data_IF_604923204325
#
_entry.id   IF_604923204325
#
_cell.length_a   1.000
_cell.length_b   1.000
_cell.length_c   1.000
_cell.angle_alpha   90.00
_cell.angle_beta   90.00
_cell.angle_gamma   90.00
#
_symmetry.space_group_name_H-M   'P 1'
#
loop_
_entity.id
_entity.type
_entity.pdbx_description
1 polymer ?
#
# COMPACT_ATOMS: atom_id res chain seq x y z
N UNK A 1 -15.62 -11.08 2.57
CA UNK A 1 -16.16 -9.91 2.82
C UNK A 1 -17.31 -9.99 3.84
N UNK A 2 -16.88 -9.04 4.91
CA UNK A 2 -17.96 -9.60 6.08
C UNK A 2 -18.89 -8.14 5.47
N UNK A 3 -20.08 -8.59 5.60
CA UNK A 3 -21.35 -7.38 4.80
C UNK A 3 -21.35 -6.32 6.02
N UNK A 4 -20.97 -6.41 6.99
CA UNK A 4 -21.42 -5.55 8.47
C UNK A 4 -21.28 -3.85 8.11
N UNK A 5 -20.83 -3.65 7.08
CA UNK A 5 -20.97 -1.98 6.75
C UNK A 5 -21.20 -1.49 5.36
N UNK A 6 -22.09 -1.91 4.83
CA UNK A 6 -22.73 -1.55 3.69
C UNK A 6 -23.91 -0.82 4.25
N UNK A 7 -23.81 0.72 3.15
CA UNK A 7 -24.91 1.29 3.39
C UNK A 7 -25.50 1.04 1.67
N UNK A 8 -27.26 0.94 1.76
CA UNK A 8 -28.18 0.90 0.47
C UNK A 8 -28.49 2.18 0.46
N UNK A 9 -28.70 2.81 -0.91
CA UNK A 9 -29.21 4.09 -1.45
C UNK A 9 -30.34 3.56 -2.20
N UNK A 10 -31.09 4.65 -2.51
CA UNK A 10 -31.98 4.60 -3.30
C UNK A 10 -32.07 5.15 -4.94
N UNK A 11 -32.29 5.18 -5.82
CA UNK A 11 -32.09 6.18 -7.05
C UNK A 11 -32.71 5.86 -8.20
N UNK A 12 -33.94 6.73 -8.96
CA UNK A 12 -34.41 6.52 -10.17
C UNK A 12 -33.63 6.68 -10.95
N UNK A 13 -32.84 7.06 -11.51
CA UNK A 13 -32.06 7.42 -12.33
C UNK A 13 -30.96 6.65 -12.35
N UNK A 14 -30.34 6.18 -13.82
CA UNK A 14 -28.89 5.41 -13.98
C UNK A 14 -27.71 6.22 -13.77
N UNK A 15 -26.84 5.47 -13.54
CA UNK A 15 -25.45 6.02 -13.55
C UNK A 15 -25.12 6.87 -14.31
N UNK A 16 -25.18 8.06 -14.27
CA UNK A 16 -23.77 8.80 -15.30
C UNK A 16 -22.48 8.45 -15.70
N UNK A 17 -22.48 9.03 -17.25
CA UNK A 17 -21.06 8.57 -18.08
C UNK A 17 -19.71 8.83 -17.28
N UNK A 18 -19.05 8.61 -17.08
CA UNK A 18 -17.79 8.61 -17.12
C UNK A 18 -16.18 8.18 -17.49
N UNK A 19 -15.53 8.98 -18.05
CA UNK A 19 -14.54 8.29 -18.84
C UNK A 19 -13.21 7.63 -17.49
N UNK A 20 -13.46 8.15 -16.38
CA UNK A 20 -11.93 6.76 -15.47
C UNK A 20 -13.24 6.67 -14.31
N UNK A 21 -13.09 5.53 -13.75
CA UNK A 21 -13.83 4.61 -12.45
C UNK A 21 -12.43 4.44 -11.69
N UNK A 22 -12.42 5.27 -10.29
CA UNK A 22 -11.94 4.79 -9.40
C UNK A 22 -12.76 3.89 -8.67
N UNK A 23 -12.14 2.57 -8.87
CA UNK A 23 -12.60 1.65 -7.65
C UNK A 23 -12.20 1.39 -6.58
N UNK A 24 -12.66 1.47 -5.31
CA UNK A 24 -12.78 1.78 -3.93
C UNK A 24 -12.61 3.16 -3.31
N UNK A 25 -12.74 3.41 -2.65
CA UNK A 25 -12.91 4.91 -2.00
C UNK A 25 -11.38 4.90 -1.59
N UNK A 26 -10.47 3.77 -1.10
CA UNK A 26 -8.76 4.18 -0.07
C UNK A 26 -8.38 4.36 -1.51
N UNK A 27 -7.44 5.36 -0.42
CA UNK A 27 -6.37 5.93 -1.63
C UNK A 27 -6.96 6.73 -2.74
N UNK A 28 -8.15 6.45 -2.64
CA UNK A 28 -8.81 7.75 -3.98
C UNK A 28 -8.27 8.66 -4.08
N UNK A 29 -8.17 9.47 -3.03
CA UNK A 29 -7.81 11.16 -2.62
C UNK A 29 -6.62 11.27 -3.30
N UNK A 30 -5.73 10.54 -3.00
CA UNK A 30 -4.31 10.35 -3.44
C UNK A 30 -4.25 10.45 -4.97
N UNK A 31 -4.80 9.34 -5.60
CA UNK A 31 -5.30 9.60 -7.15
C UNK A 31 -5.65 10.63 -7.95
N UNK A 32 -7.10 11.05 -6.93
CA UNK A 32 -7.82 12.35 -7.93
C UNK A 32 -6.90 13.65 -7.74
N UNK A 33 -5.82 13.62 -6.50
CA UNK A 33 -5.36 15.04 -6.37
C UNK A 33 -3.70 14.69 -6.51
N UNK A 34 -3.35 13.54 -7.27
CA UNK A 34 -1.95 13.74 -7.67
C UNK A 34 -1.13 13.10 -9.01
N UNK A 35 -2.28 12.06 -8.98
CA UNK A 35 -2.43 11.49 -11.15
C UNK A 35 -3.22 11.98 -11.63
N UNK A 36 -4.47 12.17 -11.13
CA UNK A 36 -5.45 12.74 -12.13
C UNK A 36 -6.02 14.17 -11.79
N UNK A 37 -5.14 15.10 -11.32
CA UNK A 37 -5.54 16.43 -11.38
C UNK A 37 -5.96 16.90 -12.24
N UNK A 38 -5.55 16.74 -13.52
CA UNK A 38 -5.84 17.33 -14.99
C UNK A 38 -6.39 16.71 -15.74
N UNK A 39 -7.57 15.87 -15.37
CA UNK A 39 -8.85 14.36 -15.70
C UNK A 39 -9.76 15.01 -15.32
N UNK A 40 -11.08 15.03 -16.67
CA UNK A 40 -12.12 15.20 -16.25
C UNK A 40 -13.10 14.02 -16.44
N UNK A 41 -14.54 14.10 -15.68
CA UNK A 41 -14.95 12.87 -15.86
C UNK A 41 -14.89 11.86 -15.37
N UNK A 42 -14.16 11.89 -13.76
CA UNK A 42 -14.02 11.02 -13.21
C UNK A 42 -15.11 10.88 -11.85
N UNK A 43 -15.07 9.13 -11.71
CA UNK A 43 -15.98 8.62 -10.82
C UNK A 43 -15.30 7.95 -9.88
N UNK A 44 -15.75 7.83 -8.68
CA UNK A 44 -15.32 7.10 -7.18
C UNK A 44 -16.39 6.00 -6.84
N UNK A 45 -15.95 5.20 -6.75
CA UNK A 45 -16.94 4.06 -6.57
C UNK A 45 -16.80 3.49 -5.02
N UNK A 46 -17.46 3.84 -4.52
CA UNK A 46 -17.35 3.66 -2.79
C UNK A 46 -17.79 1.78 -2.73
N UNK A 47 -16.78 1.04 -2.60
CA UNK A 47 -17.18 -0.54 -2.72
C UNK A 47 -18.11 -0.85 -1.24
N UNK A 48 -18.36 -0.02 -0.17
CA UNK A 48 -19.04 0.06 1.33
C UNK A 48 -20.51 0.50 0.86
N UNK A 49 -20.86 1.20 -0.26
CA UNK A 49 -21.86 1.59 -0.69
C UNK A 49 -22.60 0.73 -2.03
N UNK A 50 -23.98 0.73 -2.10
CA UNK A 50 -24.76 -0.27 -2.63
C UNK A 50 -25.69 1.05 -3.00
N UNK A 51 -25.64 1.15 -4.33
CA UNK A 51 -26.72 2.08 -4.97
C UNK A 51 -28.11 1.26 -5.72
N UNK A 52 -29.30 1.13 -4.96
CA UNK A 52 -30.50 0.35 -5.80
C UNK A 52 -30.93 1.37 -6.58
N UNK A 53 -30.82 0.95 -7.89
CA UNK A 53 -31.48 1.88 -9.31
C UNK A 53 -33.03 0.77 -9.07
N UNK A 54 -33.93 2.10 -9.44
CA UNK A 54 -35.28 1.80 -9.85
C UNK A 54 -35.89 2.31 -11.02
N UNK A 55 -34.80 1.56 -12.03
CA UNK A 55 -34.91 1.72 -13.12
C UNK A 55 -35.03 0.55 -14.10
N UNK A 56 -36.17 0.36 -14.87
CA UNK A 56 -36.42 -0.59 -15.71
C UNK A 56 -35.40 -1.26 -16.82
N UNK A 57 -34.47 -0.29 -17.17
CA UNK A 57 -33.15 -0.89 -18.37
C UNK A 57 -32.11 -1.64 -17.40
N UNK A 58 -31.90 -0.48 -15.81
CA UNK A 58 -30.83 -1.27 -15.03
C UNK A 58 -31.59 -2.79 -14.49
N UNK A 59 -32.39 -2.94 -14.07
CA UNK A 59 -33.36 -4.20 -13.79
C UNK A 59 -33.07 -5.18 -14.69
N UNK A 60 -33.58 -5.16 -16.08
CA UNK A 60 -33.60 -5.52 -17.27
C UNK A 60 -32.12 -6.21 -17.50
N UNK A 61 -31.28 -4.94 -17.65
CA UNK A 61 -29.37 -5.63 -17.56
C UNK A 61 -29.05 -6.13 -16.94
N UNK A 62 -29.16 -6.34 -15.47
CA UNK A 62 -28.38 -6.95 -14.39
C UNK A 62 -29.47 -8.29 -14.54
N UNK A 63 -30.53 -8.74 -14.51
CA UNK A 63 -31.13 -9.88 -14.79
C UNK A 63 -30.09 -10.27 -16.38
N UNK A 64 -30.10 -9.92 -16.91
CA UNK A 64 -29.17 -10.49 -18.42
C UNK A 64 -27.82 -11.09 -18.46
N UNK A 65 -26.85 -9.90 -17.30
CA UNK A 65 -25.94 -10.38 -16.22
C UNK A 65 -25.78 -11.87 -15.36
N UNK A 66 -27.23 -11.95 -14.68
CA UNK A 66 -27.16 -12.97 -13.60
C UNK A 66 -27.20 -14.05 -14.65
N UNK A 67 -27.80 -14.04 -15.65
CA UNK A 67 -28.22 -15.39 -16.82
C UNK A 67 -26.72 -15.90 -17.55
N UNK A 68 -26.19 -14.54 -18.23
CA UNK A 68 -24.90 -15.21 -18.77
C UNK A 68 -23.40 -14.90 -18.24
N UNK A 69 -23.20 -14.24 -17.08
CA UNK A 69 -21.85 -14.40 -16.17
C UNK A 69 -21.84 -15.91 -15.03
N UNK A 70 -20.40 -16.73 -15.91
CA UNK A 70 -20.13 -17.75 -15.04
C UNK A 70 -19.38 -17.01 -14.19
N UNK A 71 -19.05 -16.88 -12.94
CA UNK A 71 -18.26 -16.81 -11.80
C UNK A 71 -18.03 -17.67 -11.13
N UNK A 72 -16.81 -18.85 -11.32
CA UNK A 72 -16.75 -20.26 -10.74
C UNK A 72 -16.01 -19.79 -9.16
N UNK A 73 -15.72 -20.22 -8.25
CA UNK A 73 -14.76 -20.26 -7.33
C UNK A 73 -15.24 -19.58 -6.02
N UNK A 74 -16.14 -18.61 -5.61
CA UNK A 74 -16.78 -17.67 -4.80
C UNK A 74 -18.55 -17.83 -4.19
N UNK A 75 -18.64 -17.20 -3.12
CA UNK A 75 -20.08 -17.61 -2.74
C UNK A 75 -21.30 -16.99 -3.65
N UNK A 76 -22.48 -17.31 -3.68
CA UNK A 76 -23.75 -17.05 -4.22
C UNK A 76 -23.73 -15.45 -4.15
N UNK A 77 -23.83 -14.67 -2.91
CA UNK A 77 -23.68 -13.29 -2.45
C UNK A 77 -22.71 -12.43 -2.97
N UNK A 78 -21.65 -13.27 -3.25
CA UNK A 78 -20.06 -12.28 -3.61
C UNK A 78 -20.92 -12.51 -5.21
N UNK A 79 -20.99 -13.78 -5.57
CA UNK A 79 -21.64 -13.49 -6.80
C UNK A 79 -22.22 -12.57 -7.66
N UNK A 80 -23.08 -12.83 -7.31
CA UNK A 80 -24.55 -11.33 -7.02
C UNK A 80 -24.21 -9.81 -7.14
N UNK A 81 -23.18 -9.31 -6.22
CA UNK A 81 -22.83 -8.57 -5.85
C UNK A 81 -21.52 -8.20 -7.48
N UNK A 82 -20.65 -9.07 -7.32
CA UNK A 82 -19.97 -8.27 -8.62
C UNK A 82 -20.43 -8.48 -9.85
N UNK A 83 -21.66 -8.96 -9.62
CA UNK A 83 -22.64 -8.76 -11.44
C UNK A 83 -23.47 -7.43 -11.46
N UNK A 84 -24.17 -7.15 -10.05
CA UNK A 84 -24.51 -5.75 -9.86
C UNK A 84 -23.08 -4.49 -9.98
N UNK A 85 -22.06 -4.70 -9.42
CA UNK A 85 -21.23 -3.53 -9.91
C UNK A 85 -21.07 -3.08 -11.29
N UNK A 86 -20.47 -5.07 -11.42
CA UNK A 86 -20.70 -5.00 -13.37
C UNK A 86 -21.48 -4.20 -14.08
N UNK A 87 -22.55 -4.59 -13.84
CA UNK A 87 -23.63 -3.59 -14.63
C UNK A 87 -23.69 -2.32 -14.26
N UNK A 88 -23.54 -1.47 -13.42
CA UNK A 88 -23.49 -0.15 -12.41
C UNK A 88 -22.47 0.30 -13.76
N UNK A 89 -20.92 -0.76 -14.01
CA UNK A 89 -19.80 -0.07 -14.39
C UNK A 89 -20.35 -0.02 -16.29
N UNK A 90 -20.89 -0.99 -16.27
CA UNK A 90 -21.65 -1.20 -17.71
C UNK A 90 -22.87 -0.08 -18.46
N UNK A 91 -23.10 0.77 -16.88
CA UNK A 91 -24.10 2.32 -17.26
C UNK A 91 -23.50 3.07 -17.38
N UNK A 92 -22.27 3.28 -16.48
CA UNK A 92 -20.88 4.07 -16.24
C UNK A 92 -20.16 4.53 -17.32
N UNK A 93 -20.05 3.09 -18.10
CA UNK A 93 -19.14 2.92 -19.24
C UNK A 93 -17.95 3.65 -19.69
N UNK A 94 -16.58 3.54 -18.45
CA UNK A 94 -15.65 4.22 -18.26
C UNK A 94 -14.53 3.54 -19.05
N UNK A 95 -13.53 4.01 -20.18
CA UNK A 95 -12.81 3.40 -20.93
C UNK A 95 -11.71 2.96 -19.85
N UNK A 96 -11.19 3.75 -18.77
CA UNK A 96 -9.95 2.92 -17.26
C UNK A 96 -11.36 3.00 -16.03
N UNK A 97 -10.59 1.78 -16.06
CA UNK A 97 -10.80 1.39 -14.26
C UNK A 97 -9.62 0.94 -13.31
N UNK A 98 -9.44 1.76 -12.52
CA UNK A 98 -8.56 2.06 -11.76
C UNK A 98 -8.52 1.77 -10.21
N UNK A 99 -7.79 1.29 -9.67
CA UNK A 99 -7.56 0.83 -7.98
C UNK A 99 -6.26 1.39 -7.96
N UNK A 100 -6.03 2.00 -6.18
CA UNK A 100 -5.27 1.71 -5.50
C UNK A 100 -4.74 0.83 -4.68
N UNK A 101 -6.01 0.07 -4.66
CA UNK A 101 -5.47 -1.16 -3.54
C UNK A 101 -5.62 -2.31 -4.40
N UNK A 102 -4.29 -2.66 -5.29
CA UNK A 102 -3.82 -3.85 -5.53
C UNK A 102 -4.31 -5.26 -5.35
N UNK A 103 -4.53 -5.37 -4.20
CA UNK A 103 -4.91 -7.25 -3.30
C UNK A 103 -6.67 -7.23 -3.38
N UNK A 104 -7.21 -5.78 -4.00
CA UNK A 104 -9.06 -6.32 -3.53
C UNK A 104 -9.62 -6.97 -4.67
N UNK A 105 -10.54 -8.06 -4.05
CA UNK A 105 -10.87 -9.22 -4.91
C UNK A 105 -11.88 -9.01 -5.54
N UNK A 106 -12.56 -8.16 -5.52
CA UNK A 106 -13.84 -7.56 -6.37
C UNK A 106 -13.09 -7.10 -7.68
N UNK A 107 -12.38 -5.97 -7.31
CA UNK A 107 -11.37 -5.49 -8.64
C UNK A 107 -10.95 -6.71 -9.64
N UNK A 108 -10.26 -7.55 -8.77
CA UNK A 108 -9.56 -8.89 -9.41
C UNK A 108 -11.04 -9.66 -10.23
N UNK A 109 -12.10 -9.77 -9.36
CA UNK A 109 -13.07 -10.60 -10.05
C UNK A 109 -14.04 -9.86 -11.62
N UNK A 110 -13.76 -8.34 -11.01
CA UNK A 110 -14.29 -7.44 -12.40
C UNK A 110 -13.72 -7.41 -12.88
N UNK A 111 -12.50 -7.68 -13.09
CA UNK A 111 -11.17 -7.48 -14.29
C UNK A 111 -11.45 -8.90 -15.00
N UNK A 112 -11.76 -9.94 -14.49
CA UNK A 112 -12.02 -11.20 -14.89
C UNK A 112 -13.00 -11.48 -16.18
N UNK A 113 -14.43 -10.15 -15.47
CA UNK A 113 -15.57 -10.75 -16.37
C UNK A 113 -15.59 -9.25 -17.10
N UNK A 114 -15.10 -8.12 -17.18
CA UNK A 114 -15.34 -7.38 -17.70
C UNK A 114 -13.66 -7.39 -19.06
N UNK A 115 -14.38 -7.50 -20.31
CA UNK A 115 -12.96 -7.13 -20.97
C UNK A 115 -12.76 -6.43 -22.13
N UNK A 116 -13.88 -5.45 -21.95
CA UNK A 116 -13.97 -4.17 -23.14
C UNK A 116 -13.23 -2.91 -22.47
N UNK A 117 -12.30 -2.87 -21.48
CA UNK A 117 -11.81 -2.04 -20.13
C UNK A 117 -10.43 -1.66 -20.16
N UNK A 118 -10.12 -1.23 -19.78
CA UNK A 118 -8.59 -1.02 -19.21
C UNK A 118 -8.35 -1.22 -17.68
N UNK A 119 -7.89 -2.08 -17.58
CA UNK A 119 -7.64 -2.24 -15.70
C UNK A 119 -6.37 -2.04 -15.52
N UNK A 120 -6.34 -0.53 -14.81
CA UNK A 120 -4.83 -0.59 -13.77
C UNK A 120 -5.13 -0.70 -12.49
N UNK A 121 -4.05 -1.33 -12.01
CA UNK A 121 -4.06 -1.31 -10.14
C UNK A 121 -2.67 -0.79 -10.15
N UNK A 122 -2.30 0.04 -8.85
CA UNK A 122 -1.22 0.57 -8.15
C UNK A 122 -1.06 0.09 -6.65
N UNK A 123 0.31 -0.64 -6.74
CA UNK A 123 -0.02 -1.59 -5.69
C UNK A 123 0.44 -0.31 -4.43
N UNK A 124 -0.05 -0.40 -3.29
CA UNK A 124 -0.03 -0.07 -2.16
C UNK A 124 0.73 -0.43 -1.16
N UNK A 125 1.00 -1.54 -0.74
CA UNK A 125 1.58 -1.91 0.27
C UNK A 125 2.62 -3.14 -0.29
N UNK A 126 3.55 -4.00 0.32
CA UNK A 126 4.10 -5.16 0.06
C UNK A 126 3.08 -6.51 0.00
N UNK A 127 3.45 -7.34 -1.06
CA UNK A 127 2.78 -8.25 -1.31
C UNK A 127 3.36 -9.76 -1.43
N UNK A 128 3.35 -9.89 -0.23
CA UNK A 128 3.85 -11.20 -0.02
C UNK A 128 3.65 -12.71 -0.88
N UNK A 129 3.78 -13.85 -1.12
CA UNK A 129 3.31 -14.86 -1.53
C UNK A 129 2.20 -15.04 -1.34
N UNK A 130 1.50 -15.45 -0.03
CA UNK A 130 0.21 -15.57 0.50
C UNK A 130 -0.26 -14.97 0.42
N UNK A 131 -0.49 -13.80 0.32
CA UNK A 131 -1.57 -12.61 -0.29
C UNK A 131 -1.75 -12.77 -1.44
N UNK A 132 -0.67 -13.26 -2.69
CA UNK A 132 -0.79 -13.69 -3.87
C UNK A 132 -1.73 -14.89 -3.72
N UNK A 133 -1.28 -16.06 -3.26
CA UNK A 133 -1.75 -17.21 -3.22
C UNK A 133 -3.08 -17.20 -2.80
N UNK A 134 -3.67 -15.98 -2.43
CA UNK A 134 -4.99 -16.22 -1.72
C UNK A 134 -5.72 -15.44 -2.79
N UNK A 135 -5.31 -15.05 -3.32
CA UNK A 135 -6.29 -14.59 -4.89
C UNK A 135 -7.16 -15.82 -5.65
N UNK A 136 -8.06 -16.15 -5.70
CA UNK A 136 -9.14 -17.35 -6.22
C UNK A 136 -9.31 -17.45 -7.35
N UNK A 137 -8.71 -15.88 -8.30
CA UNK A 137 -9.50 -15.63 -9.76
C UNK A 137 -7.98 -15.56 -10.10
N UNK A 138 -7.88 -15.82 -11.13
CA UNK A 138 -6.39 -15.28 -12.38
C UNK A 138 -7.12 -13.78 -12.74
N UNK A 139 -5.97 -13.00 -12.32
CA UNK A 139 -5.84 -11.88 -12.28
C UNK A 139 -5.50 -11.56 -13.63
N UNK A 140 -6.44 -10.92 -14.56
CA UNK A 140 -6.29 -10.07 -15.92
C UNK A 140 -6.20 -8.30 -15.56
N UNK A 141 -4.78 -8.05 -14.99
CA UNK A 141 -4.39 -6.14 -15.23
C UNK A 141 -4.29 -5.98 -16.86
N UNK A 142 -4.44 -4.90 -17.75
CA UNK A 142 -3.83 -4.57 -18.47
C UNK A 142 -2.57 -3.73 -18.22
N UNK A 143 -2.65 -3.00 -16.69
CA UNK A 143 -1.15 -2.27 -16.31
C UNK A 143 -1.45 -2.58 -14.65
N UNK A 144 -0.28 -3.15 -14.42
CA UNK A 144 0.13 -2.98 -12.47
C UNK A 144 1.55 -2.05 -12.21
N UNK A 145 1.18 -0.95 -11.55
CA UNK A 145 2.57 -0.08 -11.11
C UNK A 145 2.87 -0.73 -10.09
N UNK A 146 3.85 -1.23 -9.55
CA UNK A 146 4.60 -2.01 -8.71
C UNK A 146 6.06 -1.18 -8.17
N UNK A 147 6.14 -1.45 -6.88
CA UNK A 147 7.58 -0.96 -6.26
C UNK A 147 8.73 -1.00 -6.85
N UNK A 148 8.81 -2.32 -7.59
CA UNK A 148 10.35 -2.56 -8.21
C UNK A 148 10.57 -3.65 -8.95
N UNK A 149 11.66 -4.36 -9.77
CA UNK A 149 11.61 -5.26 -10.36
C UNK A 149 11.06 -6.40 -9.77
N UNK A 150 11.73 -6.54 -8.26
CA UNK A 150 11.26 -8.50 -7.52
C UNK A 150 9.70 -8.11 -7.57
N UNK A 151 8.69 -7.22 -7.68
CA UNK A 151 7.62 -7.54 -7.59
C UNK A 151 7.14 -8.11 -8.71
N UNK A 152 7.47 -7.56 -10.26
CA UNK A 152 7.03 -8.19 -11.04
C UNK A 152 7.27 -9.63 -11.23
N UNK A 153 9.07 -9.85 -11.09
CA UNK A 153 9.21 -11.82 -11.10
C UNK A 153 8.34 -12.51 -9.86
N UNK A 154 8.29 -11.94 -8.72
CA UNK A 154 7.04 -13.06 -8.62
C UNK A 154 5.85 -12.75 -8.59
N UNK A 155 5.21 -11.54 -9.35
CA UNK A 155 3.87 -11.98 -10.15
C UNK A 155 3.86 -12.80 -11.35
N UNK A 156 5.32 -12.87 -12.06
CA UNK A 156 5.30 -14.06 -13.13
C UNK A 156 5.20 -15.11 -12.58
N UNK A 157 5.79 -15.26 -10.81
CA UNK A 157 5.71 -16.89 -10.33
C UNK A 157 4.59 -17.21 -9.87
N UNK A 158 3.10 -16.35 -10.18
CA UNK A 158 2.17 -16.69 -9.70
C UNK A 158 0.92 -16.55 -10.47
N UNK A 159 -0.39 -16.59 -10.12
CA UNK A 159 -1.11 -16.93 -11.28
C UNK A 159 -1.84 -15.16 -11.62
N UNK A 160 -0.99 -14.27 -11.48
CA UNK A 160 -1.46 -12.76 -11.88
C UNK A 160 -0.85 -12.62 -12.72
N UNK A 161 -2.30 -12.90 -13.77
CA UNK A 161 -1.69 -12.05 -15.56
C UNK A 161 -1.93 -10.65 -15.55
N UNK A 162 -0.70 -9.67 -15.70
CA UNK A 162 -0.61 -8.80 -15.56
C UNK A 162 0.18 -8.92 -17.43
N UNK A 163 -0.78 -7.92 -18.09
CA UNK A 163 0.15 -7.43 -19.44
C UNK A 163 1.17 -6.59 -19.18
N UNK A 164 1.66 -5.44 -18.79
CA UNK A 164 2.05 -4.32 -18.52
C UNK A 164 2.39 -4.30 -16.71
N UNK A 165 3.45 -4.72 -16.29
CA UNK A 165 3.93 -4.13 -15.05
C UNK A 165 5.00 -3.09 -15.16
N UNK A 166 5.36 -2.00 -14.65
CA UNK A 166 5.34 -1.20 -14.67
C UNK A 166 6.45 -0.68 -13.20
N UNK A 167 7.09 -1.66 -13.36
CA UNK A 167 8.31 -0.96 -11.31
C UNK A 167 8.30 0.73 -11.41
N UNK A 168 7.66 1.55 -10.80
CA UNK A 168 7.57 2.88 -10.65
C UNK A 168 7.78 3.56 -9.49
N UNK A 169 8.02 2.58 -8.74
CA UNK A 169 8.20 2.61 -6.86
C UNK A 169 6.71 3.44 -6.11
N UNK A 170 7.02 3.43 -4.80
CA UNK A 170 5.56 4.07 -3.97
C UNK A 170 5.30 5.40 -4.60
N UNK A 171 4.02 5.34 -5.36
CA UNK A 171 3.19 6.62 -5.69
C UNK A 171 3.24 7.37 -3.88
N UNK A 172 2.58 6.71 -3.15
CA UNK A 172 2.93 8.09 -1.88
C UNK A 172 4.33 8.76 -1.63
N UNK A 173 5.57 7.54 -1.56
CA UNK A 173 6.62 8.00 -1.45
C UNK A 173 7.20 9.43 -2.42
N UNK A 174 6.36 9.04 -3.58
CA UNK A 174 6.93 10.05 -4.54
C UNK A 174 6.10 11.31 -4.19
N UNK A 175 4.45 11.47 -4.09
CA UNK A 175 4.12 12.26 -3.62
C UNK A 175 5.02 13.07 -2.48
N UNK A 176 5.21 12.43 -1.11
CA UNK A 176 6.42 13.05 -0.07
C UNK A 176 7.16 13.52 -0.54
N UNK A 177 8.03 13.21 -1.80
CA UNK A 177 9.16 13.31 -1.70
C UNK A 177 8.87 14.74 -2.57
N UNK A 178 7.99 14.88 -3.36
CA UNK A 178 7.43 16.15 -3.69
C UNK A 178 6.91 17.42 -2.94
N UNK A 179 6.61 16.71 -1.85
CA UNK A 179 5.98 17.59 -0.26
C UNK A 179 7.23 18.23 0.10
N UNK A 180 7.61 17.15 0.33
CA UNK A 180 8.89 17.78 1.37
C UNK A 180 10.56 17.14 0.98
N UNK A 181 10.80 18.34 -0.10
CA UNK A 181 11.70 17.65 -0.64
C UNK A 181 13.11 18.68 -0.24
N UNK A 182 13.10 19.41 0.84
CA UNK A 182 14.20 20.09 1.54
C UNK A 182 13.94 20.49 3.17
N UNK A 183 13.63 18.97 3.69
CA UNK A 183 13.41 18.83 4.82
C UNK A 183 14.80 18.58 5.35
N UNK A 184 15.10 18.96 6.77
CA UNK A 184 16.30 18.97 7.84
C UNK A 184 16.22 17.43 8.27
N UNK A 185 17.19 16.72 8.86
CA UNK A 185 17.30 15.84 10.07
C UNK A 185 17.08 16.64 11.26
N UNK A 186 16.27 15.97 11.95
CA UNK A 186 16.00 16.63 13.16
C UNK A 186 16.03 15.63 13.92
N UNK A 187 15.70 14.07 13.21
CA UNK A 187 16.23 12.77 14.59
C UNK A 187 17.04 11.53 14.19
N UNK A 188 17.15 10.97 15.30
CA UNK A 188 18.23 10.47 15.14
C UNK A 188 17.92 8.56 14.07
N UNK A 189 16.50 8.77 15.02
CA UNK A 189 15.97 7.39 14.45
C UNK A 189 14.67 7.57 13.94
N UNK A 190 14.03 7.20 13.60
CA UNK A 190 12.21 7.01 13.13
C UNK A 190 12.23 5.52 13.25
N UNK A 191 11.35 5.20 14.08
CA UNK A 191 10.65 3.42 14.69
C UNK A 191 9.66 3.81 13.88
N UNK A 192 9.27 2.72 13.02
CA UNK A 192 8.18 2.63 12.48
C UNK A 192 7.10 1.84 13.43
N UNK A 193 5.66 2.07 13.64
CA UNK A 193 4.88 1.19 14.21
C UNK A 193 4.38 0.57 13.29
N UNK A 194 4.33 -1.05 13.82
CA UNK A 194 3.14 -2.08 13.42
C UNK A 194 2.15 -2.63 14.43
N UNK A 195 1.76 -1.55 15.25
CA UNK A 195 0.86 -1.77 16.36
C UNK A 195 -0.27 -2.38 15.61
N UNK A 196 -0.98 -3.27 16.25
CA UNK A 196 -2.19 -3.76 15.30
C UNK A 196 -2.92 -4.66 16.77
N UNK A 197 -3.95 -4.08 17.55
CA UNK A 197 -4.38 -3.97 18.60
C UNK A 197 -5.50 -5.61 18.32
N UNK A 198 -5.96 -5.42 17.11
CA UNK A 198 -7.14 -6.71 16.75
C UNK A 198 -6.71 -8.11 16.35
N UNK A 199 -5.00 -7.64 15.76
CA UNK A 199 -4.73 -8.51 14.98
C UNK A 199 -4.11 -9.96 16.68
N UNK A 200 -3.81 -9.23 18.06
CA UNK A 200 -3.77 -9.50 19.09
C UNK A 200 -3.93 -11.06 19.36
N UNK A 201 -5.29 -11.51 18.97
CA UNK A 201 -6.57 -12.82 19.49
C UNK A 201 -6.67 -13.27 18.02
N UNK A 202 -5.59 -13.11 17.01
CA UNK A 202 -6.42 -13.69 15.81
C UNK A 202 -5.27 -15.22 15.66
N UNK A 203 -5.70 -16.41 15.77
CA UNK A 203 -4.77 -17.52 15.66
C UNK A 203 -3.89 -17.20 14.70
N UNK A 204 -4.59 -17.08 13.34
CA UNK A 204 -3.37 -16.70 12.26
C UNK A 204 -1.98 -15.75 12.04
N UNK A 205 -2.22 -14.70 12.88
CA UNK A 205 -1.28 -13.82 13.40
C UNK A 205 -0.96 -13.75 14.23
N UNK A 206 -0.63 -14.53 15.52
CA UNK A 206 -0.03 -14.65 16.50
C UNK A 206 1.65 -14.27 16.33
N UNK A 207 2.35 -15.18 15.37
CA UNK A 207 3.58 -14.99 15.06
C UNK A 207 4.11 -13.11 14.59
N UNK A 208 3.19 -12.80 14.13
CA UNK A 208 3.62 -11.71 13.51
C UNK A 208 3.94 -10.15 14.92
N UNK A 209 2.46 -10.28 15.65
CA UNK A 209 2.74 -9.43 16.60
C UNK A 209 3.93 -10.10 17.55
N UNK A 210 4.10 -10.92 17.63
CA UNK A 210 5.51 -11.17 18.42
C UNK A 210 6.27 -10.45 18.16
N UNK A 211 6.81 -10.72 17.18
CA UNK A 211 7.89 -10.23 16.46
C UNK A 211 7.94 -8.94 16.36
N UNK A 212 6.92 -8.07 16.15
CA UNK A 212 6.69 -6.45 16.19
C UNK A 212 6.85 -5.89 17.13
N UNK A 213 6.25 -7.03 18.44
CA UNK A 213 6.36 -6.32 19.41
C UNK A 213 7.77 -6.68 20.31
N UNK A 214 8.72 -7.31 20.00
CA UNK A 214 9.66 -8.09 20.51
C UNK A 214 10.73 -6.95 19.96
N UNK A 215 10.63 -6.35 18.88
CA UNK A 215 11.52 -5.21 18.07
C UNK A 215 10.99 -3.86 19.11
N UNK A 216 10.23 -3.87 19.01
CA UNK A 216 9.79 -2.68 20.07
C UNK A 216 10.33 -2.63 21.76
N UNK A 217 10.18 -3.84 22.46
CA UNK A 217 11.01 -4.10 23.32
C UNK A 217 12.70 -3.94 23.45
N UNK A 218 13.37 -4.28 22.27
CA UNK A 218 14.71 -4.12 21.89
C UNK A 218 14.68 -2.35 21.46
N UNK A 219 14.18 -1.71 20.77
CA UNK A 219 14.46 -0.55 20.78
C UNK A 219 14.16 0.66 22.03
N UNK A 220 13.50 0.08 22.41
CA UNK A 220 12.73 0.56 24.19
C UNK A 220 13.76 0.27 24.89
N UNK A 221 15.01 -0.49 25.01
CA UNK A 221 15.87 -0.59 25.84
C UNK A 221 16.94 -0.33 25.30
N UNK A 222 17.24 0.27 23.80
CA UNK A 222 17.97 0.65 23.28
C UNK A 222 17.99 2.65 23.35
N UNK A 223 16.72 2.64 23.49
CA UNK A 223 16.48 4.25 24.13
C UNK A 223 16.83 4.48 24.87
N UNK A 224 16.37 3.97 26.10
CA UNK A 224 16.63 4.18 27.55
C UNK A 224 18.17 4.07 27.81
N UNK A 225 18.87 3.50 27.01
CA UNK A 225 20.22 3.50 27.08
C UNK A 225 21.23 4.80 26.91
N UNK A 226 20.54 5.23 25.44
CA UNK A 226 21.47 6.03 24.56
C UNK A 226 20.33 7.28 24.20
N UNK A 227 20.73 8.78 24.30
CA UNK A 227 20.37 9.84 24.53
C UNK A 227 19.82 10.31 22.55
N UNK A 228 19.59 9.44 21.84
CA UNK A 228 18.70 9.61 20.59
C UNK A 228 17.50 10.67 20.67
N UNK A 229 17.65 11.34 19.41
CA UNK A 229 16.43 11.81 19.07
C UNK A 229 15.64 11.25 18.12
N UNK A 230 14.37 10.46 19.06
CA UNK A 230 13.76 9.60 18.65
C UNK A 230 12.10 10.21 17.99
N UNK A 231 11.52 9.53 16.87
CA UNK A 231 10.23 9.76 16.60
C UNK A 231 9.69 8.25 16.21
N UNK A 232 8.32 8.03 16.58
CA UNK A 232 7.81 7.41 16.21
C UNK A 232 6.73 7.31 15.48
N UNK A 233 6.68 6.28 14.18
CA UNK A 233 5.68 6.84 12.81
C UNK A 233 4.52 5.64 13.36
N UNK A 234 3.59 6.43 13.70
CA UNK A 234 2.61 5.71 14.50
C UNK A 234 1.66 5.20 12.59
N UNK A 235 1.09 3.90 13.21
CA UNK A 235 0.88 3.56 11.96
C UNK A 235 -1.11 4.16 11.65
N UNK A 236 -1.60 4.62 13.43
CA UNK A 236 -3.01 5.27 12.78
C UNK A 236 -4.37 3.42 13.13
N UNK A 237 -3.92 3.02 13.00
CA UNK A 237 -4.81 1.45 13.40
C UNK A 237 -4.88 1.68 14.39
N UNK A 238 -4.55 1.68 15.57
CA UNK A 238 -4.64 1.28 17.06
C UNK A 238 -5.52 2.87 17.92
N UNK A 239 -5.64 3.58 16.79
CA UNK A 239 -5.98 5.22 17.73
C UNK A 239 -5.02 5.75 18.37
N UNK A 240 -5.84 5.91 19.70
CA UNK A 240 -5.38 6.34 21.27
C UNK A 240 -4.45 5.01 22.05
N UNK A 241 -4.74 4.00 21.80
CA UNK A 241 -4.23 3.15 22.24
C UNK A 241 -3.08 2.83 21.67
N UNK A 242 -2.58 2.74 20.58
CA UNK A 242 -1.09 2.70 19.93
C UNK A 242 -0.44 3.63 20.56
N UNK A 243 -0.38 5.16 20.95
CA UNK A 243 -0.14 5.75 21.31
C UNK A 243 0.08 6.01 23.22
N UNK A 244 -1.10 5.55 23.85
CA UNK A 244 -0.86 4.95 24.87
C UNK A 244 0.45 3.94 25.23
N UNK A 245 0.36 2.82 24.88
CA UNK A 245 1.20 1.62 24.31
C UNK A 245 2.89 2.26 24.45
N UNK A 246 3.26 3.07 23.48
CA UNK A 246 4.53 3.60 23.14
C UNK A 246 4.62 4.33 24.46
N UNK A 247 3.86 5.14 25.17
CA UNK A 247 4.06 6.55 26.06
C UNK A 247 4.43 5.42 27.38
N UNK A 248 3.62 4.10 27.38
CA UNK A 248 3.89 3.44 28.55
C UNK A 248 5.33 2.59 28.90
N UNK A 249 6.49 2.35 27.76
CA UNK A 249 7.23 1.46 27.50
C UNK A 249 8.57 2.71 27.32
N UNK A 250 8.66 3.65 26.48
CA UNK A 250 9.98 4.77 25.91
C UNK A 250 9.85 5.62 26.97
N UNK A 251 10.82 6.48 26.69
CA UNK A 251 11.50 7.40 27.58
C UNK A 251 10.44 8.91 27.19
N UNK A 252 10.39 9.66 27.99
CA UNK A 252 9.48 10.95 28.16
C UNK A 252 9.78 11.79 26.84
N UNK A 253 10.78 11.76 25.92
CA UNK A 253 11.34 12.77 25.20
C UNK A 253 11.30 12.45 23.82
N UNK A 254 10.35 11.44 23.38
CA UNK A 254 9.82 10.66 21.95
C UNK A 254 8.66 11.71 21.66
N UNK A 255 9.41 11.61 20.46
CA UNK A 255 8.38 12.29 19.54
C UNK A 255 7.51 11.66 18.59
N UNK A 256 6.04 11.87 18.08
CA UNK A 256 4.75 11.07 17.26
C UNK A 256 4.44 11.49 16.33
N UNK A 257 4.45 10.68 15.39
CA UNK A 257 3.54 11.38 13.93
C UNK A 257 2.17 11.54 14.59
N UNK A 258 1.36 12.35 14.25
CA UNK A 258 -0.22 12.40 13.70
C UNK A 258 -0.81 11.37 12.70
N UNK A 259 -1.06 10.08 13.16
CA UNK A 259 -1.66 9.74 12.12
C UNK A 259 -2.86 10.38 10.91
N UNK A 260 -3.64 11.42 11.55
CA UNK A 260 -4.71 12.43 10.97
C UNK A 260 -4.14 13.62 9.69
N UNK A 261 -3.01 13.36 10.26
CA UNK A 261 -1.79 14.48 9.36
C UNK A 261 -1.58 13.78 7.88
N UNK A 262 -1.86 13.96 6.41
CA UNK A 262 -1.13 13.47 5.81
C UNK A 262 -0.24 13.30 5.42
N UNK A 263 0.40 12.02 5.29
CA UNK A 263 2.49 11.92 5.03
C UNK A 263 2.79 12.21 6.39
N UNK A 264 2.31 12.18 7.19
CA UNK A 264 2.95 12.76 7.99
C UNK A 264 4.00 11.41 8.76
N UNK A 265 3.79 10.28 8.73
CA UNK A 265 4.74 8.99 8.75
C UNK A 265 5.88 8.99 7.76
N UNK A 266 5.03 9.50 6.16
CA UNK A 266 6.40 9.71 5.51
C UNK A 266 7.65 11.34 5.69
N UNK A 267 6.93 12.52 6.28
CA UNK A 267 7.99 13.66 6.69
C UNK A 267 9.02 13.03 8.08
N UNK A 268 8.49 12.29 8.91
CA UNK A 268 9.36 11.68 9.86
C UNK A 268 10.50 11.15 9.55
N UNK A 269 10.00 10.18 8.77
CA UNK A 269 11.24 9.46 8.03
C UNK A 269 12.27 10.35 7.50
N UNK A 270 11.95 11.50 6.58
CA UNK A 270 12.19 12.24 5.86
C UNK A 270 12.83 13.32 6.78
N UNK A 271 13.04 13.61 7.99
CA UNK A 271 13.27 13.87 9.32
C UNK A 271 14.41 13.26 9.94
N UNK A 272 14.83 11.76 9.75
CA UNK A 272 15.25 11.18 10.80
C UNK A 272 16.73 10.56 9.44
N UNK A 273 17.93 10.29 10.23
CA UNK A 273 18.33 9.56 9.78
C UNK A 273 18.32 7.91 9.96
N UNK A 274 17.87 7.50 10.44
CA UNK A 274 17.91 6.31 10.16
C UNK A 274 16.30 5.71 10.50
N UNK A 275 15.91 4.58 9.61
CA UNK A 275 14.20 4.39 9.40
C UNK A 275 14.47 2.96 9.86
N UNK A 276 14.00 2.52 11.55
CA UNK A 276 14.21 1.53 12.05
C UNK A 276 12.26 0.16 11.83
N UNK A 277 12.39 -0.44 11.37
CA UNK A 277 10.87 -1.45 11.80
C UNK A 277 11.04 -2.86 11.82
N UNK A 278 10.44 -3.53 11.80
CA UNK A 278 10.32 -5.13 11.48
C UNK A 278 9.65 -5.77 9.99
N UNK A 279 8.46 -5.19 9.37
CA UNK A 279 8.25 -5.49 7.92
C UNK A 279 7.14 -4.83 7.47
N UNK A 280 7.40 -3.14 7.65
CA UNK A 280 6.39 -2.13 7.18
C UNK A 280 7.10 -2.38 5.64
N UNK A 281 5.66 -1.69 5.18
CA UNK A 281 5.82 -1.20 3.57
C UNK A 281 6.66 0.06 3.91
N UNK A 282 6.25 0.77 4.71
CA UNK A 282 6.89 2.04 5.05
C UNK A 282 8.67 2.06 5.03
N UNK A 283 9.18 0.81 5.59
CA UNK A 283 10.45 0.47 5.67
C UNK A 283 11.13 0.31 4.46
N UNK A 284 10.51 -0.09 3.41
CA UNK A 284 10.73 -0.27 2.09
C UNK A 284 10.95 1.00 1.68
N UNK A 285 9.83 1.79 1.40
CA UNK A 285 9.72 2.92 1.14
C UNK A 285 10.96 3.79 1.34
N UNK A 286 11.25 3.90 2.80
CA UNK A 286 12.55 4.48 3.52
C UNK A 286 13.85 4.79 2.61
N UNK A 287 13.82 3.21 1.46
CA UNK A 287 14.76 3.73 0.85
C UNK A 287 14.91 4.85 -0.38
N UNK A 288 14.08 5.28 -0.47
CA UNK A 288 13.57 6.58 -1.51
C UNK A 288 13.03 7.96 -0.53
N UNK A 289 13.18 7.91 0.54
CA UNK A 289 12.26 9.14 1.39
C UNK A 289 13.80 9.71 1.70
N UNK A 290 15.39 9.97 2.02
CA UNK A 290 16.35 10.18 1.97
C UNK A 290 16.96 9.74 3.43
N UNK A 291 16.14 8.76 3.85
CA UNK A 291 16.72 8.39 5.08
C UNK A 291 17.42 6.85 4.81
N UNK A 292 17.87 6.02 5.78
CA UNK A 292 18.68 4.63 5.97
C UNK A 292 17.74 3.83 6.66
N UNK A 293 17.30 2.66 5.70
CA UNK A 293 16.63 1.68 6.25
C UNK A 293 17.26 0.35 7.32
N UNK A 294 16.99 0.40 8.40
CA UNK A 294 17.46 -0.77 8.91
C UNK A 294 16.18 -2.03 9.22
N UNK A 295 16.05 -3.08 9.06
CA UNK A 295 15.14 -3.68 9.34
C UNK A 295 15.76 -5.02 10.59
N UNK A 296 14.85 -5.16 11.33
CA UNK A 296 14.72 -5.80 12.38
C UNK A 296 14.29 -6.92 12.53
N UNK A 297 14.95 -7.92 11.95
CA UNK A 297 14.17 -9.45 11.90
C UNK A 297 14.64 -10.77 13.06
N UNK A 298 13.33 -10.24 13.59
CA UNK A 298 13.05 -11.12 15.08
C UNK A 298 12.66 -13.08 14.57
N UNK A 299 12.03 -13.10 13.16
CA UNK A 299 10.98 -14.06 12.86
C UNK A 299 12.49 -14.97 12.47
N UNK A 300 13.70 -14.90 12.17
CA UNK A 300 14.62 -15.54 11.94
C UNK A 300 14.21 -16.05 10.48
N UNK A 301 13.81 -15.78 9.75
CA UNK A 301 12.54 -16.56 8.38
C UNK A 301 12.96 -15.43 7.81
N UNK A 302 13.03 -15.73 6.23
CA UNK A 302 13.81 -14.96 4.93
C UNK A 302 11.89 -14.50 4.21
N UNK A 303 10.84 -14.98 5.03
CA UNK A 303 9.21 -14.81 4.49
C UNK A 303 8.70 -13.37 4.44
N UNK A 304 9.34 -12.15 5.38
CA UNK A 304 9.06 -11.31 5.35
C UNK A 304 9.38 -9.91 4.28
N UNK A 305 10.88 -10.24 4.09
CA UNK A 305 11.22 -9.52 3.66
C UNK A 305 13.31 -10.03 3.27
N UNK A 306 13.44 -9.54 1.84
CA UNK A 306 14.66 -10.60 1.28
C UNK A 306 15.80 -9.26 1.06
N UNK A 307 16.16 -8.53 1.91
CA UNK A 307 16.47 -7.44 2.25
C UNK A 307 18.30 -7.92 1.97
N UNK A 308 19.38 -7.30 1.39
CA UNK A 308 20.26 -7.95 0.92
C UNK A 308 20.80 -7.09 2.71
N UNK A 309 21.84 -8.37 3.63
CA UNK A 309 22.19 -8.54 4.45
C UNK A 309 22.73 -6.96 5.15
N UNK A 310 23.10 -6.25 4.51
CA UNK A 310 22.73 -4.53 4.71
C UNK A 310 22.53 -4.01 5.34
N UNK A 311 20.94 -4.51 5.12
CA UNK A 311 19.98 -3.62 5.75
C UNK A 311 19.14 -4.33 7.24
N UNK A 312 19.30 -6.00 6.86
CA UNK A 312 18.87 -6.56 7.89
C UNK A 312 19.86 -7.08 8.90
N UNK A 313 19.11 -6.56 10.54
CA UNK A 313 20.18 -7.05 11.55
C UNK A 313 18.95 -8.18 11.90
N UNK A 314 19.64 -9.11 12.02
CA UNK A 314 19.34 -10.76 12.43
C UNK A 314 19.14 -10.87 14.01
N UNK A 315 18.20 -11.26 14.96
CA UNK A 315 17.85 -11.42 15.95
C UNK A 315 19.36 -11.95 17.08
N UNK A 316 19.54 -12.96 16.19
CA UNK A 316 21.11 -13.51 16.84
C UNK A 316 22.33 -12.46 17.04
N UNK A 317 21.94 -11.15 16.12
CA UNK A 317 23.38 -10.05 16.64
C UNK A 317 22.71 -8.92 16.97
N UNK A 318 21.60 -8.81 18.31
CA UNK A 318 21.11 -7.92 18.91
C UNK A 318 22.37 -7.19 19.52
N UNK A 319 23.23 -7.71 20.29
CA UNK A 319 24.07 -7.28 20.78
C UNK A 319 25.35 -6.25 19.93
N UNK A 320 25.22 -6.42 18.46
CA UNK A 320 25.53 -5.79 17.87
C UNK A 320 24.89 -4.75 16.90
N UNK A 321 23.39 -4.54 17.79
CA UNK A 321 22.09 -3.51 16.97
C UNK A 321 23.32 -1.97 17.68
N UNK A 322 22.91 -1.58 18.83
CA UNK A 322 23.53 -0.83 18.75
C UNK A 322 24.67 -0.12 17.95
N UNK A 323 25.81 -0.94 17.52
CA UNK A 323 27.04 -0.30 17.15
C UNK A 323 26.31 -0.43 15.50
N UNK A 324 25.67 -1.16 14.64
CA UNK A 324 25.15 -1.33 13.77
C UNK A 324 24.15 0.47 13.42
N UNK A 325 23.59 0.75 14.02
CA UNK A 325 22.35 1.82 13.80
C UNK A 325 23.92 2.85 13.91
N UNK A 326 24.65 3.24 15.19
CA UNK A 326 25.70 3.89 15.12
C UNK A 326 26.70 4.11 13.76
N UNK A 327 26.65 2.95 12.91
CA UNK A 327 27.49 2.83 11.80
C UNK A 327 26.90 3.25 10.99
N UNK A 328 25.42 3.02 10.79
CA UNK A 328 24.18 3.52 9.60
C UNK A 328 24.26 5.01 10.23
N UNK A 329 24.59 5.61 11.06
CA UNK A 329 24.63 7.14 11.10
C UNK A 329 25.18 7.54 10.49
N UNK A 330 26.78 7.26 10.79
CA UNK A 330 27.71 8.05 10.54
C UNK A 330 28.62 8.04 8.83
N UNK A 331 27.57 7.16 8.34
CA UNK A 331 27.64 7.23 7.03
C UNK A 331 26.97 7.92 6.08
N UNK A 332 27.51 9.16 5.74
CA UNK A 332 27.05 10.11 5.09
C UNK A 332 25.76 9.78 4.17
N UNK A 333 24.42 10.33 3.58
CA UNK A 333 23.56 9.43 3.05
C UNK A 333 23.75 9.20 1.09
N UNK A 334 25.01 9.94 0.98
CA UNK A 334 25.40 9.98 -0.41
C UNK A 334 25.64 8.48 -0.52
N UNK A 335 27.19 8.70 0.59
CA UNK A 335 27.88 6.91 0.20
C UNK A 335 26.85 6.01 0.87
N UNK A 336 25.67 6.08 1.70
CA UNK A 336 24.73 5.07 1.64
C UNK A 336 23.96 5.05 0.41
N UNK A 337 23.56 5.90 -0.52
CA UNK A 337 22.86 5.89 -1.40
C UNK A 337 23.54 4.80 -2.41
N UNK A 338 24.91 5.68 -2.64
CA UNK A 338 25.81 4.59 -3.61
C UNK A 338 25.44 2.97 -3.47
N UNK A 339 26.28 2.86 -2.16
CA UNK A 339 25.97 1.16 -2.34
C UNK A 339 24.49 0.56 -1.94
N UNK A 340 23.38 1.43 -2.26
CA UNK A 340 22.23 0.41 -1.97
C UNK A 340 21.81 0.75 -3.73
N UNK A 341 22.73 1.70 -4.48
CA UNK A 341 22.02 1.85 -5.66
C UNK A 341 21.44 0.45 -6.39
N UNK A 342 22.26 -0.72 -6.22
CA UNK A 342 21.38 -1.80 -7.22
C UNK A 342 20.55 -2.72 -6.49
N UNK A 343 19.81 -1.86 -5.50
CA UNK A 343 18.67 -3.01 -4.90
C UNK A 343 17.44 -1.69 -5.15
N UNK A 344 17.79 -0.27 -4.90
CA UNK A 344 16.69 0.45 -5.51
C UNK A 344 15.53 0.31 -6.90
N UNK A 345 16.14 0.03 -7.91
CA UNK A 345 15.54 -0.54 -8.64
C UNK A 345 14.38 -1.80 -8.45
N UNK A 346 14.67 -2.41 -7.89
CA UNK A 346 14.59 -4.05 -7.18
C UNK A 346 13.60 -3.98 -6.74
N UNK A 347 13.38 -2.92 -5.39
CA UNK A 347 12.46 -2.52 -4.41
C UNK A 347 11.82 -1.58 -4.20
N UNK A 348 12.76 -0.71 -4.89
CA UNK A 348 11.73 0.76 -4.85
C UNK A 348 12.26 1.82 -6.20
N UNK A 349 11.83 1.43 -6.90
CA UNK A 349 11.92 1.91 -8.41
C UNK A 349 11.59 3.52 -8.40
N UNK A 350 11.70 4.53 -7.80
CA UNK A 350 11.36 5.79 -7.76
C UNK A 350 12.66 6.61 -8.62
N UNK A 351 12.53 7.16 -9.36
CA UNK A 351 12.85 8.19 -10.43
C UNK A 351 12.93 9.64 -9.94
N UNK A 352 13.72 10.15 -9.74
CA UNK A 352 13.76 11.62 -8.98
C UNK A 352 13.59 13.08 -10.03
N UNK A 353 13.54 12.38 -11.32
CA UNK A 353 13.62 13.11 -12.81
C UNK A 353 11.99 12.84 -13.18
N UNK A 354 11.46 11.54 -12.55
CA UNK A 354 10.23 11.21 -13.31
C UNK A 354 9.67 10.43 -12.30
N UNK A 355 8.95 11.28 -11.16
CA UNK A 355 8.13 10.82 -10.05
C UNK A 355 7.11 9.42 -10.50
N UNK A 356 6.77 8.76 -10.05
CA UNK A 356 6.00 7.63 -10.04
C UNK A 356 4.35 8.62 -10.31
N UNK A 357 3.79 9.85 -9.56
CA UNK A 357 2.81 10.04 -9.52
C UNK A 357 2.28 10.77 -11.32
N UNK A 358 3.99 11.30 -11.84
CA UNK A 358 3.46 11.88 -13.56
C UNK A 358 3.84 10.84 -14.23
N UNK A 359 4.15 9.56 -13.93
CA UNK A 359 4.58 8.47 -14.91
C UNK A 359 3.20 7.63 -15.31
N UNK A 360 2.31 7.78 -14.19
CA UNK A 360 1.12 6.67 -14.01
C UNK A 360 0.09 7.76 -14.79
N UNK A 361 0.05 9.38 -14.66
CA UNK A 361 -0.67 10.40 -15.39
C UNK A 361 -0.31 10.25 -16.84
N UNK A 362 1.26 10.58 -17.00
CA UNK A 362 1.22 10.38 -18.46
C UNK A 362 0.55 8.77 -19.39
N UNK A 363 0.75 7.51 -18.75
CA UNK A 363 0.19 6.70 -19.33
C UNK A 363 -1.25 6.36 -19.57
N UNK A 364 -1.81 7.46 -18.11
CA UNK A 364 -3.56 7.38 -18.45
C UNK A 364 -3.99 8.11 -19.30
N UNK A 365 -3.28 9.42 -19.92
CA UNK A 365 -3.38 10.12 -20.56
C UNK A 365 -2.87 9.62 -22.17
N UNK A 366 -2.21 9.01 -22.28
CA UNK A 366 -2.10 7.95 -23.59
C UNK A 366 -2.77 7.05 -24.04
N UNK A 367 -3.45 6.66 -22.92
CA UNK A 367 -4.61 5.43 -22.66
C UNK A 367 -5.81 6.17 -22.86
N UNK A 368 -5.99 7.32 -22.48
CA UNK A 368 -7.35 7.87 -22.69
C UNK A 368 -7.26 8.56 -24.54
N UNK A 369 -6.37 8.85 -25.06
CA UNK A 369 -6.19 9.32 -26.50
C UNK A 369 -6.17 8.03 -27.64
N UNK A 370 -5.86 6.88 -27.17
CA UNK A 370 -6.05 5.94 -27.87
C UNK A 370 -7.64 5.13 -28.19
#
# INVERSE_FOLDING_TARGET
MKLKNIKFFFQLFIPDKNKILILDKEGSEDLVQYVLSDVKNIKIYDLKRITIYFNITFILKFLKNILNIHINNCSFIKKIYIIYIKTEIEFIDPQIIITYNDDNSIYHSLSYVIKNRTFIAIQNGLREKFIRDRIEFKINHDYLYCFGLNDREKNISTNWLVKNHRPVGSLRAGIAITKFNSLKKKYDICLISEYEPRKRNDPDNHHWNDHWLLVTEIMSELFKKRNYQIIIALNGHGGTRELDYFQSILPLNVAYTNPNIELDSYRAIMESNVTVGFCSTLLLESLALNSKALQINTAQDNSYFQFDSKFIHEYSQINNLEKRIDELMSIPYDSYRKSIKNFIPKYMNIDENNLPQSQINQNIKEILLS
#
